data_IF_469994265986
#
_entry.id   IF_469994265986
#
_cell.length_a   1.000
_cell.length_b   1.000
_cell.length_c   1.000
_cell.angle_alpha   90.00
_cell.angle_beta   90.00
_cell.angle_gamma   90.00
#
_symmetry.space_group_name_H-M   'P 1'
#
loop_
_entity.id
_entity.type
_entity.pdbx_description
1 polymer ?
#
# COMPACT_ATOMS: atom_id res chain seq x y z
N UNK A 1 -38.36 -45.98 37.42
CA UNK A 1 -38.13 -46.42 36.43
C UNK A 1 -39.27 -46.62 35.81
N UNK A 2 -38.94 -46.02 34.41
CA UNK A 2 -39.72 -46.38 33.13
C UNK A 2 -39.29 -45.61 31.98
N UNK A 3 -38.92 -46.47 31.12
CA UNK A 3 -38.11 -46.38 30.05
C UNK A 3 -39.51 -46.15 28.66
N UNK A 4 -39.47 -45.25 28.01
CA UNK A 4 -40.28 -44.69 26.31
C UNK A 4 -39.35 -44.24 25.96
N UNK A 5 -38.10 -44.46 25.13
CA UNK A 5 -38.32 -44.97 23.59
C UNK A 5 -38.37 -44.16 22.19
N UNK A 6 -37.97 -43.80 21.73
CA UNK A 6 -37.46 -43.52 20.51
C UNK A 6 -38.91 -42.83 19.79
N UNK A 7 -38.74 -41.65 19.13
CA UNK A 7 -39.68 -41.52 17.30
C UNK A 7 -38.72 -40.80 16.97
N UNK A 8 -37.69 -41.15 16.13
CA UNK A 8 -37.39 -41.09 14.72
C UNK A 8 -38.44 -40.43 13.89
N UNK A 9 -37.94 -39.46 12.97
CA UNK A 9 -38.41 -38.72 12.18
C UNK A 9 -37.56 -37.81 11.54
N UNK A 10 -36.77 -38.65 10.29
CA UNK A 10 -35.86 -37.59 9.01
C UNK A 10 -36.57 -36.89 9.15
N UNK A 11 -35.27 -36.04 8.67
CA UNK A 11 -35.50 -35.06 7.29
C UNK A 11 -35.61 -33.67 7.46
N UNK A 12 -34.23 -33.15 6.37
CA UNK A 12 -33.89 -31.96 5.87
C UNK A 12 -33.83 -31.07 6.44
N UNK A 13 -32.24 -30.79 6.00
CA UNK A 13 -31.74 -29.20 5.31
C UNK A 13 -32.06 -28.19 5.95
N UNK A 14 -31.08 -27.70 7.02
CA UNK A 14 -30.63 -26.35 7.27
C UNK A 14 -30.00 -25.82 5.19
N UNK A 15 -31.34 -24.79 5.18
CA UNK A 15 -30.80 -24.38 3.66
C UNK A 15 -30.60 -22.78 3.91
N UNK A 16 -29.34 -22.63 3.57
CA UNK A 16 -28.72 -21.20 3.58
C UNK A 16 -29.68 -20.49 2.82
N UNK A 17 -30.26 -19.31 2.86
CA UNK A 17 -31.13 -18.68 1.47
C UNK A 17 -30.19 -17.62 1.24
N UNK A 18 -29.85 -17.56 -0.04
CA UNK A 18 -28.85 -17.19 -0.94
C UNK A 18 -28.82 -15.41 -1.42
N UNK A 19 -27.87 -14.36 -0.82
CA UNK A 19 -27.56 -13.13 -1.82
C UNK A 19 -26.92 -13.22 -2.20
N UNK A 20 -26.66 -14.04 -3.23
CA UNK A 20 -26.52 -13.46 -5.14
C UNK A 20 -28.04 -13.90 -5.56
N UNK A 21 -28.19 -12.74 -6.15
CA UNK A 21 -29.51 -12.70 -7.39
C UNK A 21 -28.87 -10.98 -8.26
N UNK A 22 -27.92 -11.15 -9.26
CA UNK A 22 -27.89 -10.06 -10.40
C UNK A 22 -29.25 -10.19 -11.15
N UNK A 23 -30.03 -9.16 -10.95
CA UNK A 23 -31.02 -8.98 -12.28
C UNK A 23 -30.56 -8.79 -13.43
N UNK A 24 -30.14 -10.18 -14.34
CA UNK A 24 -30.05 -9.64 -16.38
C UNK A 24 -31.12 -8.70 -17.25
N UNK A 25 -30.54 -8.28 -18.00
CA UNK A 25 -30.89 -6.88 -19.17
C UNK A 25 -32.31 -7.84 -19.60
N UNK A 26 -33.19 -6.58 -19.86
CA UNK A 26 -33.98 -6.61 -21.35
C UNK A 26 -33.81 -6.09 -22.67
N UNK A 27 -32.95 -6.69 -23.48
CA UNK A 27 -33.45 -5.85 -24.59
C UNK A 27 -34.46 -5.59 -25.78
N UNK A 28 -35.21 -4.77 -26.22
CA UNK A 28 -35.62 -4.91 -27.29
C UNK A 28 -34.75 -4.36 -28.72
N UNK A 29 -34.49 -5.39 -30.03
CA UNK A 29 -34.58 -5.49 -31.10
C UNK A 29 -35.16 -4.14 -32.02
N UNK A 30 -34.22 -3.82 -32.93
CA UNK A 30 -34.82 -3.04 -34.45
C UNK A 30 -33.65 -3.47 -35.28
N UNK A 31 -33.97 -3.74 -36.12
CA UNK A 31 -32.94 -3.90 -37.93
C UNK A 31 -34.49 -4.22 -38.47
N UNK A 32 -34.41 -3.52 -39.46
CA UNK A 32 -33.62 -3.91 -40.47
C UNK A 32 -33.10 -3.01 -41.84
N UNK A 33 -32.13 -2.45 -41.97
CA UNK A 33 -30.96 -2.83 -43.62
C UNK A 33 -31.53 -1.86 -44.77
N UNK A 34 -31.27 -2.18 -46.21
CA UNK A 34 -30.10 -1.19 -46.52
C UNK A 34 -30.39 -0.57 -47.66
N UNK A 35 -29.51 0.27 -48.37
CA UNK A 35 -29.23 0.14 -49.86
C UNK A 35 -28.06 1.62 -49.94
N UNK A 36 -27.03 1.25 -50.35
CA UNK A 36 -26.86 1.26 -51.80
C UNK A 36 -26.30 2.96 -52.48
N UNK A 37 -25.30 3.42 -52.18
CA UNK A 37 -24.75 3.87 -53.90
C UNK A 37 -24.86 4.80 -53.82
N UNK A 38 -23.42 5.28 -54.28
CA UNK A 38 -23.26 6.46 -55.46
C UNK A 38 -21.47 6.49 -55.64
N UNK A 39 -21.60 6.06 -56.66
CA UNK A 39 -19.98 6.19 -57.69
C UNK A 39 -20.19 7.75 -58.01
N UNK A 40 -18.87 8.26 -58.24
CA UNK A 40 -18.58 9.38 -59.29
C UNK A 40 -16.89 9.04 -59.66
N UNK A 41 -16.83 8.55 -60.21
CA UNK A 41 -15.51 8.54 -61.28
C UNK A 41 -15.17 9.54 -62.00
N UNK A 42 -14.06 10.20 -61.78
CA UNK A 42 -12.97 11.11 -63.13
C UNK A 42 -11.79 11.76 -62.45
N UNK A 43 -10.75 11.67 -63.25
CA UNK A 43 -10.01 10.81 -64.11
C UNK A 43 -8.58 12.06 -64.08
N UNK A 44 -7.69 10.74 -64.24
CA UNK A 44 -6.16 11.45 -64.54
C UNK A 44 -5.27 12.63 -63.64
N UNK A 45 -3.92 12.17 -63.31
CA UNK A 45 -2.81 12.53 -63.89
C UNK A 45 -2.19 13.50 -62.83
N UNK A 46 -0.95 13.56 -62.21
CA UNK A 46 0.09 13.61 -62.23
C UNK A 46 1.16 13.89 -61.03
N UNK A 47 2.60 13.23 -61.58
CA UNK A 47 3.69 13.52 -60.53
C UNK A 47 4.09 14.54 -59.88
N UNK A 48 3.83 14.65 -58.58
CA UNK A 48 4.84 15.59 -57.89
C UNK A 48 5.08 15.22 -56.16
N UNK A 49 6.06 14.12 -56.48
CA UNK A 49 7.19 14.05 -55.02
C UNK A 49 7.30 15.82 -54.52
N UNK A 50 6.46 16.16 -53.46
CA UNK A 50 6.51 16.80 -52.33
C UNK A 50 7.28 15.96 -51.19
N UNK A 51 7.53 17.33 -50.33
CA UNK A 51 8.40 16.44 -49.05
C UNK A 51 7.32 15.98 -48.26
N UNK A 52 7.30 14.82 -47.69
CA UNK A 52 6.50 14.25 -46.79
C UNK A 52 7.06 15.38 -45.65
N UNK A 53 5.95 15.86 -44.96
CA UNK A 53 6.15 16.65 -43.63
C UNK A 53 6.05 15.77 -42.66
N UNK A 54 7.24 15.45 -41.93
CA UNK A 54 6.89 14.27 -40.58
C UNK A 54 5.98 14.64 -39.51
N UNK A 55 5.10 14.02 -39.75
CA UNK A 55 4.25 13.99 -38.61
C UNK A 55 5.06 14.23 -37.10
N UNK A 56 5.12 15.24 -36.58
CA UNK A 56 5.04 15.13 -35.36
C UNK A 56 4.71 14.09 -34.22
N UNK A 57 5.44 13.10 -34.07
CA UNK A 57 5.65 11.77 -33.19
C UNK A 57 4.77 12.38 -31.78
N UNK A 58 3.44 11.34 -31.54
CA UNK A 58 2.78 11.93 -30.29
C UNK A 58 3.71 11.86 -29.47
N UNK A 59 3.69 13.21 -28.79
CA UNK A 59 4.69 13.21 -27.12
C UNK A 59 4.05 12.01 -26.38
N UNK A 60 4.16 10.95 -26.31
CA UNK A 60 4.01 10.06 -25.41
C UNK A 60 3.79 10.59 -24.04
N UNK A 61 2.41 10.77 -23.05
CA UNK A 61 2.19 11.23 -21.89
C UNK A 61 3.49 10.68 -21.07
N UNK A 62 4.08 11.12 -20.23
CA UNK A 62 4.79 11.14 -19.47
C UNK A 62 4.83 10.64 -18.30
N UNK A 63 4.96 9.01 -18.07
CA UNK A 63 4.08 8.36 -16.41
C UNK A 63 4.25 8.95 -15.90
N UNK A 64 3.03 9.29 -15.13
CA UNK A 64 2.72 10.08 -13.57
C UNK A 64 3.47 9.72 -12.75
N UNK A 65 4.59 8.81 -12.68
CA UNK A 65 5.00 8.28 -11.56
C UNK A 65 6.81 8.14 -12.07
N UNK A 66 7.52 9.40 -12.83
CA UNK A 66 8.47 9.78 -13.12
C UNK A 66 9.02 10.96 -12.25
N UNK A 67 9.62 10.61 -11.32
CA UNK A 67 9.88 11.20 -10.22
C UNK A 67 11.13 12.46 -11.29
N UNK A 68 10.90 13.51 -11.06
CA UNK A 68 11.83 14.21 -11.85
C UNK A 68 13.27 14.30 -11.34
N UNK A 69 14.01 14.69 -12.36
CA UNK A 69 15.74 14.38 -11.73
C UNK A 69 15.56 15.50 -10.54
N UNK A 70 14.81 16.56 -10.76
CA UNK A 70 15.42 17.91 -9.40
C UNK A 70 14.62 17.14 -8.43
N UNK A 71 13.53 16.46 -8.63
CA UNK A 71 12.81 16.14 -6.90
C UNK A 71 13.77 14.93 -6.38
N UNK A 72 14.39 14.00 -7.84
CA UNK A 72 15.62 13.43 -7.19
C UNK A 72 16.75 13.96 -6.02
N UNK A 73 17.31 14.94 -6.78
CA UNK A 73 18.25 15.85 -6.36
C UNK A 73 17.90 16.33 -4.76
N UNK A 74 17.02 17.51 -5.05
CA UNK A 74 16.34 17.43 -4.07
C UNK A 74 16.57 16.59 -2.52
N UNK A 75 15.89 15.68 -2.85
CA UNK A 75 15.92 14.13 -1.53
C UNK A 75 17.05 13.62 -1.21
N UNK A 76 18.09 13.67 -1.79
CA UNK A 76 19.52 13.92 -1.88
C UNK A 76 19.91 14.63 -1.00
N UNK A 77 19.96 15.71 -1.11
CA UNK A 77 20.18 17.35 -0.76
C UNK A 77 19.89 17.45 0.44
N UNK A 78 18.77 17.30 0.76
CA UNK A 78 17.95 16.69 2.08
C UNK A 78 18.81 15.50 3.17
N UNK A 79 18.78 14.48 2.80
CA UNK A 79 19.55 13.49 3.42
C UNK A 79 20.59 13.96 3.61
N UNK A 80 21.43 13.94 2.63
CA UNK A 80 23.05 14.63 3.04
C UNK A 80 22.87 16.01 3.68
N UNK A 81 21.73 16.99 3.82
CA UNK A 81 21.69 18.01 4.70
C UNK A 81 21.30 17.61 6.83
N UNK A 82 20.74 16.11 6.29
CA UNK A 82 20.13 15.50 7.84
C UNK A 82 21.31 15.16 8.51
N UNK A 83 22.08 16.04 9.47
CA UNK A 83 22.91 16.03 10.34
C UNK A 83 22.71 14.96 11.62
N UNK A 84 21.01 14.91 11.56
CA UNK A 84 20.58 14.16 12.95
C UNK A 84 20.06 12.73 12.92
N UNK A 85 21.78 11.73 13.09
CA UNK A 85 21.94 10.46 12.81
C UNK A 85 20.78 9.64 13.25
N UNK A 86 19.84 10.36 14.05
CA UNK A 86 18.74 9.36 14.35
C UNK A 86 17.93 9.57 13.58
N UNK A 87 17.28 10.56 12.77
CA UNK A 87 15.92 10.58 12.05
C UNK A 87 16.69 9.91 10.72
N UNK A 88 18.23 9.89 10.33
CA UNK A 88 18.44 8.97 9.18
C UNK A 88 18.61 7.31 9.32
N UNK A 89 18.70 6.81 10.82
CA UNK A 89 18.86 5.61 11.04
C UNK A 89 17.48 4.68 10.91
N UNK A 90 16.49 6.14 11.31
CA UNK A 90 14.95 5.90 10.66
C UNK A 90 14.77 5.13 9.78
N UNK A 91 15.11 6.25 8.75
CA UNK A 91 15.07 6.45 7.25
C UNK A 91 15.36 4.91 6.74
N UNK A 92 16.63 4.64 6.99
CA UNK A 92 17.74 3.21 6.78
C UNK A 92 16.82 2.08 7.45
N UNK A 93 16.23 2.11 8.71
CA UNK A 93 15.28 1.17 9.27
C UNK A 93 14.05 0.57 8.31
N UNK A 94 13.91 1.73 8.05
CA UNK A 94 12.27 1.61 6.96
C UNK A 94 12.45 0.28 5.67
N UNK A 95 13.58 1.18 4.94
CA UNK A 95 13.86 0.70 3.82
C UNK A 95 14.97 -0.40 3.51
N UNK A 96 14.95 -0.84 5.24
CA UNK A 96 15.86 -2.24 4.73
C UNK A 96 17.40 -1.78 4.17
N UNK A 97 18.01 -0.64 3.87
CA UNK A 97 18.87 -0.31 3.55
C UNK A 97 19.79 0.40 4.41
N UNK A 98 21.33 0.29 4.28
CA UNK A 98 22.36 0.94 4.91
C UNK A 98 22.04 2.77 4.86
N UNK A 99 22.46 2.62 6.32
CA UNK A 99 22.44 4.45 6.53
C UNK A 99 23.36 5.46 5.67
N UNK A 100 24.47 4.52 5.33
CA UNK A 100 25.33 5.31 3.71
C UNK A 100 24.65 5.06 2.98
N UNK A 101 23.67 4.31 2.07
CA UNK A 101 23.57 4.21 0.80
C UNK A 101 22.24 5.41 0.78
N UNK A 102 22.61 6.22 0.27
CA UNK A 102 22.19 7.98 -0.10
C UNK A 102 21.14 7.35 -1.16
N UNK A 103 21.25 6.79 -2.06
CA UNK A 103 20.51 6.33 -3.10
C UNK A 103 19.29 5.33 -2.77
N UNK A 104 19.20 4.51 -1.85
CA UNK A 104 18.45 3.46 -1.78
C UNK A 104 17.64 4.52 -0.30
N UNK A 105 18.26 5.16 0.38
CA UNK A 105 17.46 6.41 0.76
C UNK A 105 16.38 6.71 0.04
N UNK A 106 16.96 7.91 -0.08
CA UNK A 106 16.32 8.47 -1.39
C UNK A 106 15.25 7.90 -2.28
N UNK A 107 15.53 6.32 -2.62
CA UNK A 107 14.42 6.08 -3.51
C UNK A 107 13.23 5.46 -2.91
N UNK A 108 13.78 4.95 -1.49
CA UNK A 108 12.08 4.52 0.15
C UNK A 108 11.69 5.87 0.08
N UNK A 109 12.41 7.16 0.22
CA UNK A 109 11.55 7.96 0.34
C UNK A 109 10.63 9.03 -0.69
N UNK A 110 10.64 8.40 -2.03
CA UNK A 110 10.15 8.59 -3.07
C UNK A 110 9.00 8.04 -3.24
N UNK A 111 9.49 7.05 -3.30
CA UNK A 111 8.24 5.88 -2.82
C UNK A 111 7.46 6.13 -1.76
N UNK A 112 7.19 6.81 -0.75
CA UNK A 112 6.28 7.05 0.21
C UNK A 112 6.44 6.26 1.18
N UNK A 113 7.54 4.81 1.70
CA UNK A 113 7.78 3.95 2.11
C UNK A 113 7.35 4.15 3.86
N UNK A 114 7.80 5.44 4.32
CA UNK A 114 8.36 5.80 5.81
C UNK A 114 6.43 6.16 5.99
N UNK A 115 5.56 6.85 5.81
CA UNK A 115 4.59 7.05 6.33
C UNK A 115 3.29 6.10 6.93
N UNK A 116 3.74 5.03 6.34
CA UNK A 116 3.02 4.12 7.13
C UNK A 116 3.64 3.49 8.37
N UNK A 117 4.54 3.00 8.51
CA UNK A 117 5.50 2.57 9.34
C UNK A 117 5.71 3.56 10.03
N UNK A 118 5.99 4.66 9.98
CA UNK A 118 5.61 5.88 11.37
C UNK A 118 4.42 6.49 11.33
N UNK A 119 3.51 6.69 10.54
CA UNK A 119 2.13 7.03 11.04
C UNK A 119 1.77 6.27 12.07
N UNK A 120 1.98 4.37 12.25
CA UNK A 120 1.59 3.37 12.93
C UNK A 120 2.49 3.84 14.45
N UNK A 121 3.76 4.21 14.25
CA UNK A 121 4.78 4.40 15.64
C UNK A 121 3.84 5.68 16.43
N UNK A 122 3.18 6.18 15.31
CA UNK A 122 2.52 7.78 16.36
C UNK A 122 1.14 7.54 16.78
N UNK A 123 0.50 6.76 15.83
CA UNK A 123 -0.99 6.33 16.30
C UNK A 123 -0.77 5.21 17.60
N UNK A 124 -0.03 4.01 17.74
CA UNK A 124 0.25 3.34 18.93
C UNK A 124 0.49 4.03 19.97
N UNK A 125 1.66 5.44 19.83
CA UNK A 125 2.21 6.40 21.22
C UNK A 125 0.98 7.22 21.60
N UNK A 126 0.03 7.59 20.55
CA UNK A 126 -0.72 8.52 20.84
C UNK A 126 -2.12 7.85 21.73
N UNK A 127 -2.41 6.68 21.48
CA UNK A 127 -3.39 5.69 21.94
C UNK A 127 -3.06 5.99 23.39
N UNK A 128 -3.81 6.27 24.20
CA UNK A 128 -3.93 5.97 25.52
C UNK A 128 -4.28 5.19 26.13
N UNK A 129 -5.18 4.10 25.43
CA UNK A 129 -5.77 3.23 25.98
C UNK A 129 -4.64 1.66 26.27
N UNK A 130 -4.19 1.35 26.86
CA UNK A 130 -3.43 -0.29 26.58
C UNK A 130 -3.93 -1.02 25.99
N UNK A 131 -5.77 -1.53 26.21
CA UNK A 131 -6.11 -1.97 25.24
C UNK A 131 -6.35 -2.32 24.31
N UNK A 132 -7.07 -0.75 24.36
CA UNK A 132 -7.10 -0.34 22.21
C UNK A 132 -5.91 -0.60 21.76
N UNK A 133 -4.87 0.19 21.90
CA UNK A 133 -3.52 0.11 21.33
C UNK A 133 -3.15 -1.58 21.30
N UNK A 134 -3.28 -2.53 21.90
CA UNK A 134 -2.73 -4.21 22.04
C UNK A 134 -3.60 -4.53 20.96
N UNK A 135 -5.46 -4.25 20.64
CA UNK A 135 -5.86 -4.76 20.13
C UNK A 135 -5.75 -4.22 18.62
N UNK A 136 -5.18 -2.91 18.40
CA UNK A 136 -4.47 -1.90 17.17
C UNK A 136 -3.52 -2.63 16.82
N UNK A 137 -2.70 -2.77 17.41
CA UNK A 137 -1.53 -3.65 16.47
C UNK A 137 -1.64 -4.97 16.46
N UNK A 138 -2.43 -5.77 17.14
CA UNK A 138 -2.93 -7.36 16.95
C UNK A 138 -3.60 -7.06 15.38
N UNK A 139 -4.41 -6.45 15.38
CA UNK A 139 -5.47 -6.41 13.72
C UNK A 139 -4.18 -6.16 12.72
N UNK A 140 -3.33 -4.95 13.31
CA UNK A 140 -2.70 -4.74 12.05
C UNK A 140 -1.68 -5.79 11.99
N UNK A 141 -1.08 -6.69 12.87
CA UNK A 141 -0.28 -7.98 12.73
C UNK A 141 -1.24 -8.97 11.68
N UNK A 142 -1.92 -9.19 11.76
CA UNK A 142 -3.11 -9.94 10.96
C UNK A 142 -3.75 -9.41 9.67
N UNK A 143 -3.11 -7.97 9.44
CA UNK A 143 -3.60 -7.44 8.48
C UNK A 143 -2.25 -6.80 7.27
N UNK A 144 -1.27 -6.93 8.06
CA UNK A 144 0.32 -6.59 7.42
C UNK A 144 0.99 -6.53 8.66
N UNK A 145 1.39 -7.85 8.65
CA UNK A 145 2.69 -8.42 9.64
C UNK A 145 4.12 -7.46 8.72
N UNK A 146 4.35 -7.47 8.20
CA UNK A 146 5.62 -6.90 7.23
C UNK A 146 5.52 -5.22 7.51
N UNK A 147 4.56 -4.54 7.74
CA UNK A 147 4.04 -3.21 7.96
C UNK A 147 4.41 -2.64 9.50
N UNK A 148 4.10 -3.70 10.53
CA UNK A 148 3.91 -3.79 11.76
C UNK A 148 5.85 -4.06 12.08
N UNK A 149 6.40 -5.18 11.41
CA UNK A 149 8.07 -5.18 11.26
C UNK A 149 8.78 -3.74 11.53
N UNK A 150 8.21 -2.68 10.13
CA UNK A 150 9.04 -1.78 9.62
C UNK A 150 8.63 -1.16 10.68
N UNK A 151 7.46 -0.83 11.35
CA UNK A 151 7.40 -0.19 12.40
C UNK A 151 7.98 -0.39 13.53
N UNK A 152 8.40 -1.92 13.98
CA UNK A 152 8.90 -2.09 15.11
C UNK A 152 10.27 -1.87 14.81
N UNK A 153 11.25 -1.88 13.85
CA UNK A 153 12.63 -1.46 13.52
C UNK A 153 12.82 0.14 13.66
N UNK A 154 11.59 0.67 13.03
CA UNK A 154 11.84 2.25 13.76
C UNK A 154 11.55 2.61 15.09
N UNK A 155 10.55 1.46 16.00
CA UNK A 155 10.50 1.97 17.54
C UNK A 155 12.09 1.58 17.57
N UNK A 156 13.00 0.69 17.39
CA UNK A 156 14.38 -0.05 18.03
C UNK A 156 15.19 1.16 17.73
N UNK A 157 15.04 2.16 16.37
CA UNK A 157 16.33 3.03 15.82
C UNK A 157 15.95 4.39 17.37
N UNK A 158 14.52 4.42 17.50
CA UNK A 158 13.59 5.48 18.48
C UNK A 158 14.64 5.53 19.96
N UNK A 159 14.55 4.53 20.91
CA UNK A 159 15.16 3.58 21.38
C UNK A 159 15.50 2.34 21.44
N UNK A 160 16.84 1.81 21.37
CA UNK A 160 18.00 1.11 21.40
C UNK A 160 17.62 0.33 22.21
N UNK A 161 17.17 0.71 23.82
CA UNK A 161 16.88 0.29 24.81
C UNK A 161 15.80 -0.99 24.69
N UNK A 162 15.41 -1.04 23.62
CA UNK A 162 14.04 -2.21 23.68
C UNK A 162 15.02 -3.21 22.24
N UNK A 163 15.73 -3.72 22.17
CA UNK A 163 16.78 -4.63 21.53
C UNK A 163 16.79 -5.71 22.43
N UNK A 164 16.44 -5.63 23.22
CA UNK A 164 15.82 -6.83 24.33
C UNK A 164 14.32 -7.65 24.46
N UNK A 165 13.66 -6.45 23.89
CA UNK A 165 12.49 -6.95 24.22
C UNK A 165 10.96 -7.01 22.60
N UNK A 166 11.69 -5.69 22.07
CA UNK A 166 10.98 -5.73 20.70
C UNK A 166 12.02 -6.34 19.55
N UNK A 167 11.28 -7.82 19.25
CA UNK A 167 11.96 -8.42 18.21
C UNK A 167 11.40 -8.12 16.86
N UNK A 168 11.56 -7.61 15.52
CA UNK A 168 10.62 -7.92 14.62
C UNK A 168 10.64 -8.87 13.94
N UNK A 169 11.85 -9.42 14.01
CA UNK A 169 12.35 -11.11 12.86
C UNK A 169 12.40 -12.08 13.57
N UNK A 170 12.37 -11.99 15.26
CA UNK A 170 12.86 -13.38 15.82
C UNK A 170 11.29 -13.36 16.75
N UNK A 171 10.49 -12.77 17.09
CA UNK A 171 9.06 -12.91 17.76
C UNK A 171 8.20 -13.21 17.33
N UNK A 172 7.23 -14.29 17.82
CA UNK A 172 6.15 -14.73 17.52
C UNK A 172 4.90 -13.40 17.32
N UNK A 173 3.91 -13.39 16.86
CA UNK A 173 2.73 -12.67 16.53
C UNK A 173 2.57 -11.68 18.36
N UNK A 174 2.14 -12.22 18.78
CA UNK A 174 1.95 -12.22 20.86
C UNK A 174 2.64 -11.61 21.12
N UNK A 175 3.75 -11.88 21.60
CA UNK A 175 4.84 -11.46 21.67
C UNK A 175 5.26 -9.94 21.11
N UNK A 176 5.44 -10.34 20.39
CA UNK A 176 5.76 -9.09 19.30
C UNK A 176 4.33 -7.66 19.65
N UNK A 177 3.11 -8.12 19.44
CA UNK A 177 2.13 -7.39 19.96
C UNK A 177 2.36 -6.52 21.53
N UNK A 178 2.65 -7.68 22.42
CA UNK A 178 2.67 -7.18 23.62
C UNK A 178 3.79 -6.61 24.05
N UNK A 179 5.15 -6.56 23.39
CA UNK A 179 6.20 -5.88 23.58
C UNK A 179 6.09 -4.14 22.61
N UNK A 180 5.09 -3.92 21.74
CA UNK A 180 5.35 -3.00 21.32
C UNK A 180 3.67 -1.95 21.82
N UNK A 181 3.08 -2.89 21.90
CA UNK A 181 2.03 -2.52 23.15
C UNK A 181 2.48 -1.49 24.27
N UNK A 182 3.67 -2.30 24.78
CA UNK A 182 4.25 -2.19 26.25
C UNK A 182 5.41 -0.47 25.70
N UNK A 183 5.65 -1.07 25.21
CA UNK A 183 7.13 -0.06 24.89
C UNK A 183 6.74 1.48 23.60
N UNK A 184 5.82 1.37 22.92
CA UNK A 184 5.17 2.83 22.41
C UNK A 184 4.69 4.03 23.29
N UNK A 185 4.03 3.53 24.54
CA UNK A 185 3.68 5.06 25.40
C UNK A 185 5.24 6.25 25.61
N UNK A 186 6.33 5.24 25.90
CA UNK A 186 7.05 5.89 26.81
C UNK A 186 8.23 6.11 25.70
N UNK A 187 8.17 6.63 24.24
CA UNK A 187 8.77 6.39 23.29
C UNK A 187 8.84 8.06 22.59
N UNK A 188 9.92 8.52 22.83
CA UNK A 188 10.29 9.73 22.19
C UNK A 188 9.86 10.04 20.90
N UNK A 189 8.69 10.17 19.55
CA UNK A 189 8.37 10.22 18.79
C UNK A 189 8.82 11.79 18.00
N UNK A 190 9.42 12.44 19.17
CA UNK A 190 9.71 14.24 18.38
C UNK A 190 10.47 13.77 17.13
N UNK A 191 11.23 13.04 16.86
CA UNK A 191 12.45 12.59 15.60
C UNK A 191 11.43 12.48 14.39
N UNK A 192 10.25 11.58 14.73
CA UNK A 192 9.49 11.32 13.38
C UNK A 192 8.19 11.68 13.01
N UNK A 193 7.76 12.84 14.20
CA UNK A 193 6.40 13.73 14.16
C UNK A 193 6.35 14.22 12.69
N UNK A 194 7.63 14.85 12.32
CA UNK A 194 7.75 15.70 10.48
C UNK A 194 8.00 14.53 9.49
N UNK A 195 8.11 13.36 9.48
CA UNK A 195 7.71 12.06 8.74
C UNK A 195 6.50 11.62 8.13
N UNK A 196 6.00 11.95 8.83
CA UNK A 196 4.17 10.84 8.76
C UNK A 196 3.85 11.57 7.54
#
# INVERSE_FOLDING_TARGET
MAFYDSNDSDGSGFDPAPWQQAPADPRPETEPRPEAEERSEAAAGDVGHGPAKAKARPRRPRPAFAWTADRVRQVRDALDGLKDERTRGVVAAISDADAADTDRLALALLKGGLAGPVGLVLAWHDETDPLRRAIGIGSMLEKDAGLVRRAARVMLVLDPGLEGTVRPSGSNATDLQYALASAAPDLDVSPIRGLA
#
